data_IF_523151952020
#
_entry.id   IF_523151952020
#
_cell.length_a   1.000
_cell.length_b   1.000
_cell.length_c   1.000
_cell.angle_alpha   90.00
_cell.angle_beta   90.00
_cell.angle_gamma   90.00
#
_symmetry.space_group_name_H-M   'P 1'
#
loop_
_entity.id
_entity.type
_entity.pdbx_description
1 polymer ?
#
# COMPACT_ATOMS: atom_id res chain seq x y z
N UNK A 1 -11.63 -14.94 -51.73
CA UNK A 1 -10.69 -14.56 -51.16
C UNK A 1 -10.46 -12.87 -50.35
N UNK A 2 -11.30 -12.07 -50.81
CA UNK A 2 -11.87 -11.42 -50.04
C UNK A 2 -12.32 -11.58 -48.17
N UNK A 3 -13.18 -12.15 -48.17
CA UNK A 3 -14.14 -12.69 -47.09
C UNK A 3 -13.27 -13.17 -46.29
N UNK A 4 -12.28 -13.93 -46.78
CA UNK A 4 -11.17 -14.76 -45.71
C UNK A 4 -9.81 -13.98 -45.30
N UNK A 5 -9.31 -12.91 -46.31
CA UNK A 5 -8.44 -11.91 -45.51
C UNK A 5 -9.31 -11.16 -44.17
N UNK A 6 -10.51 -10.40 -44.71
CA UNK A 6 -11.13 -9.65 -43.47
C UNK A 6 -11.62 -10.20 -42.32
N UNK A 7 -11.98 -11.97 -42.35
CA UNK A 7 -11.76 -12.50 -41.01
C UNK A 7 -10.24 -12.84 -40.74
N UNK A 8 -9.04 -13.02 -40.98
CA UNK A 8 -7.74 -12.99 -40.62
C UNK A 8 -7.67 -11.46 -40.17
N UNK A 9 -7.58 -10.65 -40.77
CA UNK A 9 -7.65 -9.61 -40.08
C UNK A 9 -8.58 -9.05 -38.79
N UNK A 10 -10.20 -9.55 -38.74
CA UNK A 10 -10.93 -9.56 -37.76
C UNK A 10 -9.98 -10.44 -36.11
N UNK A 11 -9.61 -11.64 -36.64
CA UNK A 11 -9.13 -12.65 -35.65
C UNK A 11 -7.77 -11.81 -35.02
N UNK A 12 -7.17 -11.13 -35.92
CA UNK A 12 -5.57 -10.27 -35.87
C UNK A 12 -5.96 -9.23 -34.67
N UNK A 13 -7.03 -8.51 -34.83
CA UNK A 13 -7.65 -7.16 -34.31
C UNK A 13 -7.95 -7.72 -33.11
N UNK A 14 -8.54 -8.86 -32.77
CA UNK A 14 -9.65 -9.58 -31.70
C UNK A 14 -8.14 -9.84 -30.40
N UNK A 15 -7.13 -10.65 -31.16
CA UNK A 15 -6.08 -10.70 -30.41
C UNK A 15 -5.14 -9.84 -29.63
N UNK A 16 -4.64 -8.75 -31.17
CA UNK A 16 -4.40 -7.47 -30.44
C UNK A 16 -4.93 -6.65 -29.23
N UNK A 17 -6.12 -6.93 -29.48
CA UNK A 17 -7.24 -5.99 -28.58
C UNK A 17 -7.04 -7.01 -27.21
N UNK A 18 -7.22 -7.70 -27.05
CA UNK A 18 -7.29 -8.91 -25.76
C UNK A 18 -5.63 -8.60 -25.18
N UNK A 19 -4.33 -8.47 -26.17
CA UNK A 19 -2.95 -8.15 -25.55
C UNK A 19 -2.78 -6.50 -24.70
N UNK A 20 -3.55 -5.80 -25.59
CA UNK A 20 -3.74 -4.64 -25.09
C UNK A 20 -4.35 -4.07 -24.12
N UNK A 21 -5.44 -5.34 -23.80
CA UNK A 21 -6.27 -5.20 -22.54
C UNK A 21 -5.04 -5.41 -21.17
N UNK A 22 -4.43 -6.74 -21.44
CA UNK A 22 -3.71 -7.13 -20.32
C UNK A 22 -2.60 -5.72 -20.59
N UNK A 23 -2.10 -5.76 -21.33
CA UNK A 23 -0.92 -4.61 -21.41
C UNK A 23 -1.74 -3.15 -20.04
N UNK A 24 -2.56 -2.98 -20.70
CA UNK A 24 -3.62 -1.77 -20.15
C UNK A 24 -3.70 -2.08 -18.22
N UNK A 25 -4.03 -3.72 -17.91
CA UNK A 25 -4.29 -3.56 -16.90
C UNK A 25 -3.13 -3.65 -16.21
N UNK A 26 -1.68 -4.16 -16.32
CA UNK A 26 -0.65 -4.42 -15.86
C UNK A 26 0.10 -3.07 -15.76
N UNK A 27 -0.37 -1.87 -16.52
CA UNK A 27 0.08 -0.54 -16.82
C UNK A 27 -0.81 0.00 -15.46
N UNK A 28 -1.80 -0.02 -15.32
CA UNK A 28 -2.74 0.24 -13.84
C UNK A 28 -2.36 -0.07 -12.91
N UNK A 29 -2.15 -1.54 -12.76
CA UNK A 29 -1.76 -2.56 -11.18
C UNK A 29 -0.52 -1.91 -11.01
N UNK A 30 0.99 -1.52 -12.28
CA UNK A 30 1.57 -0.88 -11.69
C UNK A 30 2.18 0.33 -11.21
N UNK A 31 1.10 0.88 -11.85
CA UNK A 31 0.77 2.52 -11.26
C UNK A 31 0.35 2.39 -9.42
N UNK A 32 -0.25 1.56 -9.22
CA UNK A 32 -0.67 1.08 -7.95
C UNK A 32 0.46 0.18 -7.30
N UNK A 33 1.53 -0.26 -7.72
CA UNK A 33 2.16 -1.13 -6.98
C UNK A 33 2.53 -1.25 -5.56
N UNK A 34 2.97 0.75 -5.52
CA UNK A 34 3.38 0.82 -4.56
C UNK A 34 2.43 1.05 -3.15
N UNK A 35 0.91 1.30 -3.31
CA UNK A 35 0.29 0.81 -2.32
C UNK A 35 -0.20 -0.24 -2.31
N UNK A 36 -0.35 -0.76 -3.16
CA UNK A 36 -0.51 -2.78 -2.78
C UNK A 36 0.62 -3.07 -2.66
N UNK A 37 1.82 -2.74 -2.42
CA UNK A 37 3.25 -3.08 -1.44
C UNK A 37 3.14 -2.93 0.13
N UNK A 38 2.25 -1.43 0.34
CA UNK A 38 2.83 -0.62 1.68
C UNK A 38 1.11 -1.17 2.29
N UNK A 39 0.16 -1.79 1.64
CA UNK A 39 -0.82 -2.78 2.25
C UNK A 39 -0.36 -3.87 2.67
N UNK A 40 0.10 -4.96 1.62
CA UNK A 40 0.72 -5.67 2.00
C UNK A 40 1.65 -6.13 2.99
N UNK A 41 2.60 -5.35 3.16
CA UNK A 41 3.51 -5.08 4.04
C UNK A 41 2.90 -5.16 4.89
N UNK A 42 2.17 -3.94 5.66
CA UNK A 42 0.89 -3.79 6.99
C UNK A 42 0.66 -4.63 7.32
N UNK A 43 -0.43 -5.45 6.26
CA UNK A 43 -1.32 -6.51 6.06
C UNK A 43 -0.70 -7.87 6.51
N UNK A 44 0.67 -8.27 6.17
CA UNK A 44 0.92 -9.43 6.49
C UNK A 44 2.43 -9.75 7.17
N UNK A 45 3.34 -8.74 6.86
CA UNK A 45 5.06 -8.81 7.67
C UNK A 45 4.47 -7.95 8.65
N UNK A 46 3.98 -7.29 9.16
CA UNK A 46 4.03 -6.50 10.79
C UNK A 46 3.11 -7.70 11.83
N UNK A 47 3.64 -7.72 12.83
CA UNK A 47 2.76 -8.50 13.91
C UNK A 47 1.96 -7.20 14.83
N UNK A 48 0.75 -6.81 13.97
CA UNK A 48 0.05 -5.77 14.80
C UNK A 48 -0.33 -6.26 16.32
N UNK A 49 -0.25 -7.32 16.76
CA UNK A 49 -0.64 -7.61 18.11
C UNK A 49 0.31 -7.16 19.18
N UNK A 50 1.65 -7.10 18.86
CA UNK A 50 2.81 -6.88 19.35
C UNK A 50 3.09 -5.27 19.08
N UNK A 51 2.72 -4.82 17.75
CA UNK A 51 3.06 -3.34 17.61
C UNK A 51 1.74 -2.33 18.47
N UNK A 52 0.68 -2.83 18.88
CA UNK A 52 -0.15 -2.02 19.40
C UNK A 52 0.11 -2.15 21.16
N UNK A 53 0.99 -3.07 21.13
CA UNK A 53 0.87 -2.87 22.81
C UNK A 53 2.68 -2.14 22.93
N UNK A 54 3.14 -1.76 22.13
CA UNK A 54 4.47 -0.93 22.15
C UNK A 54 3.78 0.64 21.63
N UNK A 55 2.64 0.99 20.78
CA UNK A 55 1.98 1.74 20.66
C UNK A 55 1.44 2.13 22.17
N UNK A 56 0.58 1.50 22.65
CA UNK A 56 0.11 2.20 23.92
C UNK A 56 0.76 2.08 25.51
N UNK A 57 2.11 1.76 25.06
CA UNK A 57 2.92 2.02 26.30
C UNK A 57 3.75 3.37 26.01
N UNK A 58 3.45 4.22 24.86
CA UNK A 58 3.60 5.69 24.59
C UNK A 58 4.45 5.67 22.77
N UNK A 59 4.57 4.37 22.29
CA UNK A 59 5.22 4.20 21.51
C UNK A 59 4.63 5.54 20.09
N UNK A 60 3.76 5.50 20.27
CA UNK A 60 2.61 6.82 19.07
C UNK A 60 3.49 7.77 19.03
N UNK A 61 4.90 8.07 19.78
CA UNK A 61 5.42 9.46 19.60
C UNK A 61 6.66 9.41 18.16
N UNK A 62 6.94 7.90 18.32
CA UNK A 62 7.77 7.26 17.44
C UNK A 62 7.30 7.57 16.44
N UNK A 63 6.04 7.25 16.05
CA UNK A 63 5.37 7.37 14.43
C UNK A 63 4.90 8.64 14.38
N UNK A 64 4.67 9.46 15.10
CA UNK A 64 4.34 11.20 15.12
C UNK A 64 5.79 11.88 14.77
N UNK A 65 6.49 11.52 14.70
CA UNK A 65 8.20 11.50 14.87
C UNK A 65 8.49 11.68 13.30
N UNK A 66 8.30 10.06 13.12
CA UNK A 66 8.11 9.96 11.33
C UNK A 66 7.39 10.18 10.36
N UNK A 67 6.03 10.49 11.11
CA UNK A 67 5.22 10.99 9.97
C UNK A 67 5.88 12.53 9.85
N UNK A 68 6.38 13.46 10.81
CA UNK A 68 7.07 14.76 10.54
C UNK A 68 8.31 14.61 9.80
N UNK A 69 9.07 13.77 9.76
CA UNK A 69 10.43 13.66 9.16
C UNK A 69 9.55 13.20 7.63
N UNK A 70 8.86 12.36 7.66
CA UNK A 70 8.50 12.01 6.23
C UNK A 70 8.11 13.33 5.45
N UNK A 71 7.18 13.82 5.90
CA UNK A 71 6.62 15.19 5.58
C UNK A 71 8.02 16.28 4.72
N UNK A 72 8.93 16.40 5.77
CA UNK A 72 9.92 17.40 5.61
C UNK A 72 10.62 16.64 4.25
N UNK A 73 11.07 15.25 4.06
CA UNK A 73 11.98 14.39 3.11
C UNK A 73 10.73 14.31 1.92
N UNK A 74 10.23 14.23 2.16
CA UNK A 74 9.18 14.37 0.71
C UNK A 74 8.61 15.54 0.58
N UNK A 75 8.66 16.68 1.25
CA UNK A 75 8.56 18.33 0.61
C UNK A 75 9.95 18.65 -0.19
N UNK A 76 11.10 18.20 0.53
CA UNK A 76 12.50 18.30 -0.36
C UNK A 76 12.47 17.95 -1.61
N UNK A 77 12.12 16.46 -1.32
CA UNK A 77 12.64 15.95 -2.61
C UNK A 77 11.72 16.14 -3.64
N UNK A 78 9.93 16.32 -3.09
CA UNK A 78 9.27 16.82 -4.92
C UNK A 78 8.64 18.85 -4.41
N UNK A 79 9.23 20.01 -4.34
CA UNK A 79 9.36 20.99 -3.98
C UNK A 79 8.30 21.21 -5.26
N UNK A 80 6.42 21.61 -4.62
CA UNK A 80 5.82 22.20 -5.64
C UNK A 80 4.50 22.10 -4.60
N UNK A 81 3.09 23.31 -5.56
CA UNK A 81 1.86 22.91 -5.14
C UNK A 81 1.23 21.32 -5.62
N UNK A 82 0.25 21.06 -4.56
CA UNK A 82 0.25 19.31 -4.56
C UNK A 82 -1.70 19.63 -4.64
N UNK A 83 -2.35 19.46 -5.49
CA UNK A 83 -3.61 19.38 -5.96
C UNK A 83 -4.17 18.09 -5.49
N UNK A 84 -5.37 18.62 -4.62
CA UNK A 84 -5.98 17.51 -3.83
C UNK A 84 -7.38 17.60 -3.91
N UNK A 85 -8.44 17.06 -4.55
CA UNK A 85 -9.22 17.25 -5.18
C UNK A 85 -9.77 18.17 -5.66
N UNK A 86 -9.03 18.74 -6.67
CA UNK A 86 -9.03 19.84 -7.49
C UNK A 86 -8.81 21.19 -6.60
N UNK A 87 -8.55 21.02 -5.60
CA UNK A 87 -7.71 22.61 -4.80
C UNK A 87 -6.12 22.51 -4.65
N UNK A 88 -5.81 23.67 -5.06
CA UNK A 88 -4.09 23.46 -4.58
C UNK A 88 -3.87 24.02 -3.83
N UNK A 89 -3.74 22.98 -3.02
CA UNK A 89 -2.34 22.81 -1.64
C UNK A 89 -1.18 23.32 -1.58
N UNK A 90 -0.70 24.24 -0.75
CA UNK A 90 0.77 24.51 -0.74
C UNK A 90 1.74 23.42 -0.26
N UNK A 91 2.58 22.93 -0.57
CA UNK A 91 3.47 21.85 -0.88
C UNK A 91 3.51 20.97 0.97
N UNK A 92 4.00 21.32 1.93
CA UNK A 92 4.14 20.78 2.59
C UNK A 92 2.64 20.19 3.66
N UNK A 93 1.70 21.29 3.47
CA UNK A 93 0.17 20.56 4.25
C UNK A 93 -0.46 19.17 3.06
N UNK A 94 -0.03 19.19 1.78
CA UNK A 94 -0.67 18.55 0.57
C UNK A 94 0.25 17.39 1.49
N UNK A 95 1.67 17.30 1.46
CA UNK A 95 2.47 15.79 1.74
C UNK A 95 1.73 15.38 3.13
N UNK A 96 1.79 16.65 3.96
CA UNK A 96 1.26 16.32 5.73
C UNK A 96 -0.10 15.54 5.36
N UNK A 97 -1.08 15.68 4.65
CA UNK A 97 -2.44 14.80 4.59
C UNK A 97 -2.41 13.06 4.05
N UNK A 98 -1.05 12.99 3.16
CA UNK A 98 -0.59 12.37 2.22
C UNK A 98 0.13 11.08 3.17
N UNK A 99 0.98 11.28 4.11
CA UNK A 99 1.36 11.03 5.05
C UNK A 99 0.73 10.07 6.25
N UNK A 100 -0.44 11.25 6.34
CA UNK A 100 -1.46 10.83 7.32
C UNK A 100 -1.96 9.75 7.13
N UNK A 101 -2.80 10.02 5.47
CA UNK A 101 -3.47 8.90 4.86
C UNK A 101 -2.64 7.10 5.07
N UNK A 102 -1.37 7.46 4.62
CA UNK A 102 -0.63 6.02 4.46
C UNK A 102 -0.79 5.50 6.06
N UNK A 103 -0.58 6.34 7.07
CA UNK A 103 -0.46 5.90 8.62
C UNK A 103 -1.65 5.26 8.50
N UNK A 104 -2.66 6.29 8.47
CA UNK A 104 -4.52 5.55 8.43
C UNK A 104 -4.58 4.35 7.86
N UNK A 105 -3.93 3.93 6.63
CA UNK A 105 -4.11 3.08 6.10
C UNK A 105 -3.18 1.97 6.62
N UNK A 106 -2.42 1.85 7.14
CA UNK A 106 -1.46 1.19 7.65
C UNK A 106 -2.35 0.33 9.53
N UNK A 107 -2.56 1.93 9.77
CA UNK A 107 -3.71 1.30 11.57
C UNK A 107 -5.01 0.07 10.52
N UNK A 108 -5.77 0.42 9.75
CA UNK A 108 -6.40 -0.25 9.43
C UNK A 108 -6.22 -1.75 9.17
N UNK A 109 -4.95 -1.82 8.59
CA UNK A 109 -4.62 -3.37 7.84
C UNK A 109 -3.87 -3.92 9.73
N UNK A 110 -3.80 -3.37 10.42
CA UNK A 110 -3.32 -3.88 11.48
C UNK A 110 -5.31 -4.17 12.60
N UNK A 111 -6.05 -3.39 12.17
CA UNK A 111 -6.95 -3.50 13.13
C UNK A 111 -7.85 -5.03 12.11
N UNK A 112 -7.35 -4.84 10.46
CA UNK A 112 -8.06 -6.33 10.16
C UNK A 112 -7.31 -7.41 10.78
N UNK A 113 -6.34 -6.94 10.75
CA UNK A 113 -5.70 -8.17 11.26
C UNK A 113 -5.69 -8.74 12.64
N UNK A 114 -6.06 -7.95 13.63
CA UNK A 114 -6.34 -8.22 14.77
C UNK A 114 -7.97 -8.40 15.04
N UNK A 115 -8.55 -8.30 14.21
CA UNK A 115 -9.98 -8.91 13.95
C UNK A 115 -10.00 -10.36 13.24
N UNK A 116 -8.95 -10.67 13.18
CA UNK A 116 -9.27 -12.17 12.20
C UNK A 116 -9.42 -12.69 10.83
N UNK A 117 -9.18 -11.43 10.18
CA UNK A 117 -9.59 -10.87 8.75
C UNK A 117 -7.88 -11.85 7.88
N UNK A 118 -7.03 -11.21 8.63
CA UNK A 118 -5.50 -12.02 8.00
C UNK A 118 -5.23 -13.42 8.60
N UNK A 119 -5.81 -13.80 9.88
CA UNK A 119 -5.37 -15.08 10.11
C UNK A 119 -4.91 -16.81 9.78
N UNK A 120 -5.85 -16.59 8.86
CA UNK A 120 -5.20 -17.21 7.26
C UNK A 120 -3.82 -17.56 6.84
N UNK A 121 -3.52 -15.53 6.39
CA UNK A 121 -2.50 -15.84 5.80
C UNK A 121 -0.85 -15.07 6.55
N UNK A 122 -1.26 -14.96 7.49
CA UNK A 122 -0.24 -14.46 8.46
C UNK A 122 -0.26 -15.06 9.82
N UNK A 123 0.06 -16.13 10.40
CA UNK A 123 0.25 -16.62 11.96
C UNK A 123 1.68 -15.90 12.42
N UNK A 124 1.35 -15.67 13.54
CA UNK A 124 2.29 -15.32 14.44
C UNK A 124 2.78 -16.23 15.65
N UNK A 125 1.62 -16.99 15.96
CA UNK A 125 1.61 -18.21 17.14
C UNK A 125 3.00 -18.38 17.48
N UNK A 126 4.12 -18.87 16.22
CA UNK A 126 5.24 -19.85 16.45
C UNK A 126 6.42 -18.78 17.09
N UNK A 127 6.30 -17.54 16.92
CA UNK A 127 7.60 -16.52 17.43
C UNK A 127 6.82 -16.10 18.78
N UNK A 128 5.65 -16.41 19.56
CA UNK A 128 5.28 -16.01 20.59
C UNK A 128 6.04 -16.82 21.51
N UNK A 129 5.23 -18.14 21.41
CA UNK A 129 6.31 -19.47 21.50
C UNK A 129 7.73 -19.55 21.69
N UNK A 130 8.56 -19.35 20.81
CA UNK A 130 9.90 -19.09 21.03
C UNK A 130 10.04 -18.16 21.81
N UNK A 131 9.73 -16.69 22.06
CA UNK A 131 10.17 -15.57 22.95
C UNK A 131 10.14 -16.19 24.44
N UNK A 132 8.82 -16.54 24.47
CA UNK A 132 8.29 -16.96 25.93
C UNK A 132 9.38 -17.47 26.65
N UNK A 133 10.02 -18.85 25.95
CA UNK A 133 11.25 -20.01 26.17
C UNK A 133 12.14 -19.28 26.06
N UNK A 134 12.75 -18.12 25.64
CA UNK A 134 14.39 -17.50 25.73
C UNK A 134 13.80 -16.40 26.92
N UNK A 135 12.57 -15.75 27.86
CA UNK A 135 12.53 -15.21 28.73
C UNK A 135 12.53 -16.11 30.16
N UNK A 136 12.90 -17.14 29.52
CA UNK A 136 13.02 -18.37 31.26
C UNK A 136 14.31 -18.77 31.48
#
# INVERSE_FOLDING_TARGET
MEVVSTLVDNIVTILGSLLQIIWSLLTVIGSWAPLLAWIGFWGLAVNWVRAWDIIRRGGFIGVLLLMVAWVMVWGAVSPGPTNLFGLTISNYPGKFVWVTALTVIAGICGSVQMSGGFGRLANFADEEAGQAAEAH
#
